data_IF_307006535270
#
_entry.id   IF_307006535270
#
_cell.length_a   1.000
_cell.length_b   1.000
_cell.length_c   1.000
_cell.angle_alpha   90.00
_cell.angle_beta   90.00
_cell.angle_gamma   90.00
#
_symmetry.space_group_name_H-M   'P 1'
#
loop_
_entity.id
_entity.type
_entity.pdbx_description
1 polymer ?
#
# COMPACT_ATOMS: atom_id res chain seq x y z
N UNK A 1 1.54 9.79 -13.65
CA UNK A 1 2.83 9.63 -13.66
C UNK A 1 2.86 9.95 -14.84
N UNK A 2 2.78 11.15 -15.37
CA UNK A 2 3.36 11.69 -16.49
C UNK A 2 4.29 12.85 -16.09
N UNK A 3 4.53 13.50 -15.09
CA UNK A 3 5.42 14.46 -14.78
C UNK A 3 5.54 14.14 -13.42
N UNK A 4 6.35 13.45 -13.07
CA UNK A 4 7.14 13.64 -11.70
C UNK A 4 7.52 12.70 -11.06
N UNK A 5 8.29 11.93 -9.99
CA UNK A 5 8.90 10.93 -9.15
C UNK A 5 7.85 10.79 -7.88
N UNK A 6 6.93 9.74 -8.01
CA UNK A 6 6.29 9.31 -6.79
C UNK A 6 7.13 8.50 -5.89
N UNK A 7 7.16 8.73 -5.07
CA UNK A 7 8.00 8.13 -3.83
C UNK A 7 6.27 7.91 -2.42
N UNK A 8 6.31 6.75 -2.65
CA UNK A 8 5.43 6.30 -1.77
C UNK A 8 6.56 5.95 -0.40
N UNK A 9 6.09 6.35 1.49
CA UNK A 9 6.73 6.22 2.73
C UNK A 9 5.85 5.55 3.10
N UNK A 10 6.09 4.13 3.73
CA UNK A 10 5.41 3.29 5.00
C UNK A 10 5.99 3.50 5.68
N UNK A 11 5.20 3.80 7.12
CA UNK A 11 5.99 3.35 8.09
C UNK A 11 5.51 1.52 8.93
N UNK A 12 6.37 1.30 9.14
CA UNK A 12 6.45 -0.09 9.10
C UNK A 12 6.21 -0.35 10.54
N UNK A 13 6.17 0.12 11.30
CA UNK A 13 5.86 0.55 13.05
C UNK A 13 4.66 1.08 13.12
N UNK A 14 3.32 1.33 12.46
CA UNK A 14 2.57 2.64 12.99
C UNK A 14 2.11 2.69 14.30
N UNK A 15 2.12 1.21 14.97
CA UNK A 15 1.56 1.28 16.48
C UNK A 15 2.99 1.98 17.70
N UNK A 16 4.09 2.31 17.22
CA UNK A 16 4.97 2.63 18.09
C UNK A 16 5.54 4.10 17.56
N UNK A 17 5.35 5.23 18.94
CA UNK A 17 6.26 6.46 18.63
C UNK A 17 7.59 6.31 18.38
N UNK A 18 8.31 7.27 18.13
CA UNK A 18 9.61 7.03 17.42
C UNK A 18 10.46 6.85 19.28
N UNK A 19 10.20 7.02 20.18
CA UNK A 19 10.65 7.21 21.22
C UNK A 19 10.53 5.21 22.15
N UNK A 20 9.18 5.57 21.32
CA UNK A 20 9.03 3.84 21.87
C UNK A 20 9.59 2.40 21.11
N UNK A 21 9.98 3.24 19.28
CA UNK A 21 10.60 2.24 18.77
C UNK A 21 12.41 2.39 18.88
N UNK A 22 12.63 3.17 19.54
CA UNK A 22 14.41 3.55 19.72
C UNK A 22 14.11 2.51 21.05
N UNK A 23 13.72 2.58 21.84
CA UNK A 23 13.48 1.74 23.46
C UNK A 23 13.58 0.34 22.94
N UNK A 24 12.72 -0.04 21.99
CA UNK A 24 12.73 -1.43 21.30
C UNK A 24 14.14 -2.15 20.62
N UNK A 25 14.36 -1.20 19.91
CA UNK A 25 15.99 -1.46 19.33
C UNK A 25 16.76 -1.51 20.28
N UNK A 26 16.82 -0.52 21.60
CA UNK A 26 17.47 -0.99 22.25
C UNK A 26 17.83 -2.32 22.97
N UNK A 27 16.74 -2.64 23.16
CA UNK A 27 16.56 -4.18 23.76
C UNK A 27 16.77 -4.58 23.34
N UNK A 28 16.60 -5.23 21.76
CA UNK A 28 16.70 -6.16 20.52
C UNK A 28 18.08 -6.30 21.07
N UNK A 29 18.48 -5.04 20.65
CA UNK A 29 20.34 -5.28 20.67
C UNK A 29 21.01 -5.70 21.64
N UNK A 30 20.68 -5.38 22.71
CA UNK A 30 21.37 -5.72 24.07
C UNK A 30 20.82 -7.17 23.61
N UNK A 31 19.98 -8.05 23.43
CA UNK A 31 20.13 -9.29 23.25
C UNK A 31 20.47 -9.96 22.52
N UNK A 32 20.78 -9.38 21.36
CA UNK A 32 21.52 -9.81 20.04
C UNK A 32 23.13 -8.98 19.49
N UNK A 33 23.70 -8.47 20.89
CA UNK A 33 25.01 -7.83 20.86
C UNK A 33 25.97 -8.20 20.29
N UNK A 34 26.50 -9.56 19.95
CA UNK A 34 26.93 -10.71 19.24
C UNK A 34 26.85 -11.16 18.39
N UNK A 35 25.45 -10.61 17.28
CA UNK A 35 25.20 -11.48 16.43
C UNK A 35 25.32 -10.04 15.32
N UNK A 36 25.54 -10.61 13.60
CA UNK A 36 26.07 -9.97 12.94
C UNK A 36 24.70 -9.33 12.78
N UNK A 37 24.63 -8.01 12.31
CA UNK A 37 23.38 -6.67 12.16
C UNK A 37 22.02 -7.44 11.10
N UNK A 38 22.79 -8.06 10.18
CA UNK A 38 21.70 -8.52 9.30
C UNK A 38 20.97 -9.95 9.88
N UNK A 39 21.19 -10.37 11.00
CA UNK A 39 20.78 -11.70 12.08
C UNK A 39 20.27 -11.28 12.90
N UNK A 40 19.88 -10.08 13.53
CA UNK A 40 19.45 -9.70 14.17
C UNK A 40 18.07 -8.78 14.00
N UNK A 41 17.39 -8.34 12.89
CA UNK A 41 16.62 -8.06 12.81
C UNK A 41 14.94 -8.87 12.80
N UNK A 42 15.41 -10.27 12.60
CA UNK A 42 14.33 -11.23 13.12
C UNK A 42 12.78 -11.12 13.58
N UNK A 43 13.03 -10.71 14.93
CA UNK A 43 12.25 -10.29 16.05
C UNK A 43 11.36 -9.03 15.83
N UNK A 44 12.24 -8.33 15.09
CA UNK A 44 11.81 -6.86 14.49
C UNK A 44 11.18 -6.78 12.90
N UNK A 45 11.36 -7.77 11.98
CA UNK A 45 10.88 -7.24 10.75
C UNK A 45 10.56 -8.84 10.00
N UNK A 46 9.20 -8.56 9.09
CA UNK A 46 9.57 -10.64 8.52
C UNK A 46 10.78 -10.48 7.94
N UNK A 47 10.84 -11.38 7.19
CA UNK A 47 12.42 -11.77 6.46
C UNK A 47 12.42 -11.20 5.49
N UNK A 48 11.51 -10.99 4.59
CA UNK A 48 11.41 -10.15 3.11
C UNK A 48 11.56 -8.94 3.35
N UNK A 49 11.89 -8.44 4.59
CA UNK A 49 11.66 -6.92 4.52
C UNK A 49 12.89 -6.45 5.39
N UNK A 50 14.01 -7.94 5.73
CA UNK A 50 15.36 -7.54 6.44
C UNK A 50 16.01 -6.67 5.54
N UNK A 51 16.41 -7.26 4.39
CA UNK A 51 17.64 -7.25 3.14
C UNK A 51 17.35 -5.56 2.62
N UNK A 52 16.14 -5.38 2.72
CA UNK A 52 15.25 -3.80 1.82
C UNK A 52 15.98 -2.92 2.81
N UNK A 53 15.73 -2.76 4.27
CA UNK A 53 15.59 -2.50 5.54
C UNK A 53 17.25 -1.82 5.94
N UNK A 54 17.97 -2.74 5.82
CA UNK A 54 19.42 -2.77 6.10
C UNK A 54 19.74 -1.89 4.67
N UNK A 55 19.38 -2.21 3.69
CA UNK A 55 20.15 -1.34 2.34
C UNK A 55 19.75 -0.10 2.37
N UNK A 56 18.32 0.38 2.65
CA UNK A 56 18.27 1.48 2.98
C UNK A 56 18.36 2.47 4.45
N UNK A 57 18.58 1.72 5.21
CA UNK A 57 19.22 2.05 6.37
C UNK A 57 21.01 2.36 6.55
N UNK A 58 21.52 1.96 5.03
CA UNK A 58 22.97 2.54 4.96
C UNK A 58 24.42 1.60 5.98
N UNK A 59 23.48 0.83 7.19
CA UNK A 59 24.30 0.08 8.27
C UNK A 59 25.06 -1.37 7.14
N UNK A 60 26.00 -1.12 7.48
CA UNK A 60 27.08 -2.39 7.54
C UNK A 60 26.11 -4.16 7.73
N UNK A 61 26.25 -4.29 6.76
CA UNK A 61 25.12 -5.82 7.71
C UNK A 61 25.99 -7.15 8.29
N UNK A 62 27.60 -6.72 7.92
CA UNK A 62 28.02 -7.90 8.31
C UNK A 62 29.16 -7.09 9.46
N UNK A 63 28.32 -5.82 10.10
CA UNK A 63 29.18 -5.45 11.67
C UNK A 63 28.27 -5.80 12.84
N UNK A 64 28.93 -6.13 13.99
CA UNK A 64 28.31 -6.31 15.22
C UNK A 64 27.00 -5.57 15.81
N UNK A 65 26.18 -6.13 15.88
CA UNK A 65 25.27 -5.33 17.04
C UNK A 65 26.05 -4.20 17.90
N UNK A 66 26.58 -4.89 18.95
CA UNK A 66 27.59 -4.22 19.69
C UNK A 66 28.40 -3.18 18.97
N UNK A 67 28.28 -2.86 18.14
CA UNK A 67 29.38 -1.74 17.79
C UNK A 67 28.60 -0.71 16.80
N UNK A 68 27.42 -0.58 16.53
CA UNK A 68 26.47 0.13 16.00
C UNK A 68 26.35 1.24 16.62
N UNK A 69 26.58 2.79 16.08
CA UNK A 69 26.50 3.53 16.67
C UNK A 69 24.79 4.45 16.86
N UNK A 70 25.01 4.86 17.90
CA UNK A 70 23.23 6.22 17.83
C UNK A 70 23.05 6.62 16.84
N UNK A 71 24.18 7.50 15.91
CA UNK A 71 23.62 8.12 14.75
C UNK A 71 22.74 6.69 13.59
N UNK A 72 23.60 5.44 13.80
CA UNK A 72 23.43 4.10 12.87
C UNK A 72 22.07 4.00 13.51
N UNK A 73 21.88 3.99 14.46
CA UNK A 73 20.62 3.17 15.23
C UNK A 73 19.12 4.08 14.67
N UNK A 74 19.52 5.29 14.87
CA UNK A 74 19.08 6.68 14.68
C UNK A 74 18.34 6.70 13.07
N UNK A 75 19.35 6.31 12.17
CA UNK A 75 18.76 5.58 10.62
C UNK A 75 18.16 4.83 10.62
N UNK A 76 18.50 3.61 11.08
CA UNK A 76 17.30 2.47 11.55
C UNK A 76 16.21 2.91 11.52
N UNK A 77 15.83 3.59 12.70
CA UNK A 77 14.55 3.87 13.60
C UNK A 77 13.84 4.78 12.29
N UNK A 78 14.59 5.54 11.45
CA UNK A 78 13.92 6.38 10.58
C UNK A 78 13.92 5.80 9.46
N UNK A 79 14.57 5.05 8.64
CA UNK A 79 14.07 4.19 7.68
C UNK A 79 12.76 2.97 7.87
N UNK A 80 12.71 2.59 9.14
CA UNK A 80 11.25 2.01 10.06
C UNK A 80 10.41 2.74 10.02
N UNK A 81 10.35 4.16 10.15
CA UNK A 81 9.23 4.86 9.90
C UNK A 81 8.78 5.63 8.45
N UNK A 82 9.72 5.33 8.24
CA UNK A 82 9.94 6.72 6.76
C UNK A 82 10.32 5.19 5.95
N UNK A 83 9.65 4.25 5.58
CA UNK A 83 9.99 3.19 4.50
C UNK A 83 9.87 3.65 2.55
N UNK A 84 11.09 4.08 2.11
CA UNK A 84 10.48 4.77 0.92
C UNK A 84 10.96 3.67 -0.38
N UNK A 85 9.81 3.67 -1.19
CA UNK A 85 9.64 2.82 -2.33
C UNK A 85 9.17 4.01 -3.57
N UNK A 86 10.22 3.70 -4.50
CA UNK A 86 9.69 4.85 -5.71
C UNK A 86 9.03 4.00 -6.56
N UNK A 87 7.92 4.60 -6.61
CA UNK A 87 7.14 4.57 -8.35
C UNK A 87 7.68 4.56 -9.17
N UNK A 88 8.19 3.40 -10.05
CA UNK A 88 8.48 3.61 -11.28
C UNK A 88 7.60 3.40 -12.59
N UNK A 89 6.33 2.81 -12.24
CA UNK A 89 4.80 3.04 -13.83
C UNK A 89 4.05 2.12 -12.74
N UNK A 90 3.17 2.05 -13.75
CA UNK A 90 1.63 1.54 -13.63
C UNK A 90 2.23 -0.62 -13.94
N UNK A 91 1.69 -1.28 -13.05
CA UNK A 91 1.56 -2.79 -13.77
C UNK A 91 0.88 -2.56 -15.15
N UNK A 92 1.20 -3.91 -16.00
CA UNK A 92 0.56 -4.26 -17.03
C UNK A 92 -0.99 -4.03 -16.89
N UNK A 93 -2.15 -3.52 -17.72
CA UNK A 93 -3.52 -3.47 -17.45
C UNK A 93 -4.21 -4.88 -17.30
N UNK A 94 -4.02 -5.91 -17.79
CA UNK A 94 -4.23 -7.15 -17.76
C UNK A 94 -3.81 -7.66 -16.19
N UNK A 95 -3.34 -7.09 -15.26
CA UNK A 95 -3.07 -6.84 -13.80
C UNK A 95 -3.98 -6.30 -12.83
N UNK A 96 -4.84 -5.23 -13.49
CA UNK A 96 -6.18 -4.42 -13.06
C UNK A 96 -7.21 -5.19 -12.66
N UNK A 97 -7.26 -4.47 -11.10
CA UNK A 97 -8.47 -5.55 -10.49
C UNK A 97 -9.41 -4.87 -10.97
N UNK A 98 -9.42 -3.19 -11.64
CA UNK A 98 -10.80 -3.01 -11.75
C UNK A 98 -10.11 -1.30 -13.16
N UNK A 99 -10.96 -1.54 -14.12
CA UNK A 99 -10.47 -0.18 -14.76
C UNK A 99 -11.53 1.42 -14.61
N UNK A 100 -10.79 2.02 -14.98
CA UNK A 100 -11.52 3.53 -14.32
C UNK A 100 -12.30 4.26 -15.75
N UNK A 101 -13.34 5.10 -15.77
CA UNK A 101 -14.16 4.86 -16.59
C UNK A 101 -15.19 4.01 -17.34
N UNK A 102 -15.85 4.43 -18.04
CA UNK A 102 -17.37 4.27 -18.31
C UNK A 102 -18.40 5.09 -19.50
N UNK A 103 -19.56 4.80 -18.58
CA UNK A 103 -20.77 5.62 -19.48
C UNK A 103 -21.01 6.66 -17.67
N UNK A 104 -21.02 7.76 -18.21
CA UNK A 104 -20.80 9.03 -17.21
C UNK A 104 -22.22 8.86 -16.38
N UNK A 105 -21.87 8.68 -15.17
CA UNK A 105 -23.22 8.81 -14.08
C UNK A 105 -24.49 9.67 -14.34
N UNK A 106 -24.06 11.19 -14.80
CA UNK A 106 -24.68 11.98 -14.98
C UNK A 106 -26.11 11.77 -15.83
N UNK A 107 -25.36 10.82 -16.99
CA UNK A 107 -26.58 10.48 -17.78
C UNK A 107 -26.97 9.26 -18.19
N UNK A 108 -27.02 8.72 -16.58
CA UNK A 108 -27.85 7.33 -16.22
C UNK A 108 -28.80 7.98 -14.84
N UNK A 109 -29.74 7.58 -14.99
CA UNK A 109 -31.39 7.60 -13.97
C UNK A 109 -30.86 6.30 -12.89
N UNK A 110 -30.61 7.16 -11.45
CA UNK A 110 -30.17 6.13 -10.25
C UNK A 110 -30.88 5.56 -10.23
N UNK A 111 -32.50 5.66 -9.83
CA UNK A 111 -33.54 4.82 -9.78
C UNK A 111 -34.07 3.58 -10.74
N UNK A 112 -33.53 3.48 -12.02
CA UNK A 112 -34.01 2.92 -13.27
C UNK A 112 -32.69 2.44 -13.86
N UNK A 113 -31.72 2.95 -13.70
CA UNK A 113 -30.54 2.50 -14.38
C UNK A 113 -30.85 2.94 -16.25
N UNK A 114 -31.79 3.32 -16.59
CA UNK A 114 -32.23 3.84 -17.25
C UNK A 114 -30.76 4.99 -18.19
N UNK A 115 -30.97 5.03 -19.70
CA UNK A 115 -30.11 6.39 -19.97
C UNK A 115 -31.06 7.04 -20.18
N UNK A 116 -30.62 8.50 -19.37
CA UNK A 116 -31.86 10.14 -19.44
C UNK A 116 -31.18 10.30 -21.74
N UNK A 117 -30.37 9.78 -22.50
CA UNK A 117 -30.35 10.16 -23.54
C UNK A 117 -30.91 9.10 -24.81
N UNK A 118 -31.21 8.30 -24.32
CA UNK A 118 -31.57 6.94 -24.95
C UNK A 118 -32.71 6.61 -24.49
N UNK A 119 -34.31 6.22 -24.61
CA UNK A 119 -35.02 5.76 -23.61
C UNK A 119 -35.15 4.16 -24.12
N UNK A 120 -35.41 3.18 -23.45
CA UNK A 120 -35.24 1.84 -23.08
C UNK A 120 -33.77 1.40 -23.26
N UNK A 121 -32.82 2.12 -22.84
CA UNK A 121 -31.27 1.36 -23.08
C UNK A 121 -30.77 2.02 -21.33
N UNK A 122 -30.64 0.44 -20.71
CA UNK A 122 -29.99 0.45 -19.52
C UNK A 122 -28.57 0.36 -19.28
N UNK A 123 -27.66 1.00 -18.20
CA UNK A 123 -26.92 -0.27 -17.82
C UNK A 123 -26.75 -0.28 -16.48
N UNK A 124 -25.55 -1.02 -16.87
CA UNK A 124 -25.17 -1.96 -15.12
C UNK A 124 -23.93 -2.46 -15.65
N UNK A 125 -23.57 -2.96 -13.81
CA UNK A 125 -22.00 -3.26 -14.16
C UNK A 125 -21.14 -2.58 -14.40
N UNK A 126 -20.00 -2.90 -14.01
CA UNK A 126 -18.55 -1.81 -14.98
C UNK A 126 -18.82 -1.29 -16.20
N UNK A 127 -19.59 -1.59 -16.65
CA UNK A 127 -19.57 -0.32 -17.83
C UNK A 127 -20.18 1.28 -17.29
N UNK A 128 -20.52 1.18 -16.14
CA UNK A 128 -20.88 2.37 -15.36
C UNK A 128 -19.41 3.07 -15.00
N UNK A 129 -19.42 4.35 -15.35
CA UNK A 129 -17.94 5.50 -14.62
C UNK A 129 -18.12 5.32 -13.34
N UNK A 130 -18.23 4.12 -12.40
CA UNK A 130 -18.06 4.03 -11.63
C UNK A 130 -17.07 3.41 -10.47
N UNK A 131 -16.09 3.19 -9.97
CA UNK A 131 -15.02 2.43 -9.11
C UNK A 131 -15.10 2.78 -8.10
N UNK A 132 -14.95 1.67 -7.16
CA UNK A 132 -15.29 1.51 -5.52
C UNK A 132 -13.64 0.95 -4.98
N UNK A 133 -12.99 1.51 -3.80
CA UNK A 133 -11.80 0.35 -3.26
C UNK A 133 -12.22 -1.14 -3.31
N UNK A 134 -11.46 -1.78 -3.57
CA UNK A 134 -10.92 -3.48 -3.60
C UNK A 134 -11.53 -3.83 -1.79
N UNK A 135 -12.32 -4.92 -1.87
CA UNK A 135 -12.85 -5.70 -0.73
C UNK A 135 -14.60 -5.89 -1.43
N UNK A 136 -14.73 -6.04 -2.09
CA UNK A 136 -16.02 -6.57 -3.05
C UNK A 136 -17.40 -5.68 -2.81
N UNK A 137 -16.87 -4.24 -3.07
CA UNK A 137 -17.79 -3.08 -3.22
C UNK A 137 -17.98 -2.68 -4.96
N UNK A 138 -17.05 -3.50 -5.55
CA UNK A 138 -17.24 -3.29 -7.41
C UNK A 138 -18.22 -3.96 -7.52
N UNK A 139 -18.12 -5.58 -6.99
CA UNK A 139 -19.23 -6.48 -7.14
C UNK A 139 -20.78 -5.87 -6.70
N UNK A 140 -20.64 -5.49 -5.42
CA UNK A 140 -21.97 -4.97 -5.07
C UNK A 140 -23.37 -3.51 -5.97
N UNK A 141 -22.02 -2.89 -6.46
CA UNK A 141 -22.68 -2.16 -7.29
C UNK A 141 -22.86 -2.67 -8.42
N UNK A 142 -21.77 -4.10 -8.77
CA UNK A 142 -22.59 -4.61 -10.40
C UNK A 142 -23.91 -5.01 -10.19
N UNK A 143 -24.14 -5.87 -8.84
CA UNK A 143 -25.40 -6.44 -8.49
C UNK A 143 -26.35 -5.53 -8.45
N UNK A 144 -26.16 -4.88 -7.69
CA UNK A 144 -27.33 -4.01 -7.11
C UNK A 144 -28.08 -3.05 -8.33
N UNK A 145 -27.08 -2.21 -9.46
CA UNK A 145 -27.53 -2.06 -10.45
C UNK A 145 -27.81 -2.71 -11.59
N UNK A 146 -27.69 -4.18 -11.50
CA UNK A 146 -27.82 -4.96 -12.66
C UNK A 146 -29.76 -5.30 -11.49
N UNK A 147 -29.85 -5.63 -10.73
CA UNK A 147 -31.05 -5.82 -10.19
C UNK A 147 -31.92 -4.72 -10.46
N UNK A 148 -31.80 -3.45 -10.29
CA UNK A 148 -31.84 -2.23 -10.80
C UNK A 148 -32.46 -1.91 -12.08
N UNK A 149 -31.84 -2.04 -13.14
CA UNK A 149 -32.28 -2.29 -14.41
C UNK A 149 -33.02 -3.35 -15.12
N UNK A 150 -32.41 -4.65 -14.30
CA UNK A 150 -34.12 -5.47 -14.85
C UNK A 150 -35.17 -5.32 -13.99
N UNK A 151 -35.34 -5.01 -13.65
CA UNK A 151 -36.52 -4.51 -12.41
C UNK A 151 -37.48 -3.54 -13.10
N UNK A 152 -36.95 -2.37 -14.41
CA UNK A 152 -37.42 -1.23 -14.89
C UNK A 152 -37.15 -1.82 -16.34
#
# INVERSE_FOLDING_TARGET
>A
LKQGKIILKIDLKPALSNEKLDARILRDFEKEKNKLFRNSLDELLPQKLIDPVIHLSGINPNKKVNEISKKERMQLLKTLKEFCITISGFRPVEEAIITAGGVNIKEINPKTMESKLINNLYFAGEIIDVDAYTGGFNLQIAYSTGVTAGLN
#
